data_IF_134438683310
#
_entry.id   IF_134438683310
#
_cell.length_a   1.000
_cell.length_b   1.000
_cell.length_c   1.000
_cell.angle_alpha   90.00
_cell.angle_beta   90.00
_cell.angle_gamma   90.00
#
_symmetry.space_group_name_H-M   'P 1'
#
loop_
_entity.id
_entity.type
_entity.pdbx_description
1 polymer ?
2 water ?
#
# COMPACT_ATOMS: atom_id res chain seq x y z
N UNK A 3 -14.94 -11.34 -10.68
CA UNK A 3 -13.82 -12.25 -10.92
C UNK A 3 -12.66 -11.55 -11.59
N UNK A 4 -11.49 -12.20 -11.55
CA UNK A 4 -10.31 -11.74 -12.25
C UNK A 4 -9.69 -12.94 -12.96
N UNK A 5 -8.66 -12.67 -13.75
CA UNK A 5 -7.97 -13.74 -14.44
C UNK A 5 -6.90 -14.36 -13.54
N UNK A 6 -6.51 -15.59 -13.89
CA UNK A 6 -5.46 -16.25 -13.12
C UNK A 6 -4.19 -15.42 -13.10
N UNK A 7 -3.85 -14.78 -14.22
CA UNK A 7 -2.64 -13.96 -14.28
C UNK A 7 -2.72 -12.77 -13.33
N UNK A 8 -3.84 -12.05 -13.36
CA UNK A 8 -4.07 -10.95 -12.43
C UNK A 8 -3.98 -11.43 -10.99
N UNK A 9 -4.61 -12.56 -10.70
CA UNK A 9 -4.57 -13.11 -9.34
C UNK A 9 -3.14 -13.44 -8.92
N UNK A 10 -2.35 -14.02 -9.82
CA UNK A 10 -0.96 -14.32 -9.51
C UNK A 10 -0.19 -13.05 -9.16
N UNK A 11 -0.38 -11.99 -9.96
CA UNK A 11 0.27 -10.72 -9.64
C UNK A 11 -0.18 -10.19 -8.28
N UNK A 12 -1.48 -10.27 -7.99
CA UNK A 12 -2.00 -9.70 -6.75
C UNK A 12 -1.47 -10.47 -5.53
N UNK A 13 -1.44 -11.81 -5.62
CA UNK A 13 -0.85 -12.63 -4.55
C UNK A 13 0.63 -12.39 -4.40
N UNK A 14 1.30 -11.90 -5.46
CA UNK A 14 2.74 -11.74 -5.38
C UNK A 14 3.13 -10.44 -4.69
N UNK A 15 2.60 -9.30 -5.18
CA UNK A 15 3.12 -8.03 -4.69
C UNK A 15 2.80 -7.79 -3.21
N UNK A 16 1.74 -8.42 -2.71
CA UNK A 16 1.44 -8.32 -1.29
C UNK A 16 2.59 -8.85 -0.43
N UNK A 17 3.43 -9.73 -0.97
CA UNK A 17 4.52 -10.27 -0.15
C UNK A 17 5.65 -9.27 0.12
N UNK A 18 5.82 -8.27 -0.74
CA UNK A 18 6.73 -7.18 -0.40
C UNK A 18 6.16 -6.33 0.74
N UNK A 19 4.84 -6.12 0.73
CA UNK A 19 4.22 -5.50 1.90
C UNK A 19 4.44 -6.35 3.14
N UNK A 20 4.33 -7.66 3.00
CA UNK A 20 4.57 -8.54 4.14
C UNK A 20 6.00 -8.39 4.66
N UNK A 21 6.97 -8.28 3.76
CA UNK A 21 8.35 -8.10 4.19
C UNK A 21 8.53 -6.78 4.92
N UNK A 22 7.79 -5.74 4.51
CA UNK A 22 7.92 -4.44 5.15
C UNK A 22 7.68 -4.49 6.66
N UNK A 23 6.98 -5.49 7.16
CA UNK A 23 6.74 -5.55 8.60
C UNK A 23 7.92 -6.05 9.39
N UNK A 24 8.93 -6.62 8.73
CA UNK A 24 10.06 -7.27 9.42
C UNK A 24 11.16 -6.26 9.68
N UNK A 25 11.45 -5.99 10.96
CA UNK A 25 12.58 -5.13 11.31
C UNK A 25 13.87 -5.63 10.68
N UNK A 26 14.03 -6.95 10.55
CA UNK A 26 15.20 -7.50 9.88
C UNK A 26 15.33 -6.99 8.45
N UNK A 27 14.23 -6.66 7.80
CA UNK A 27 14.33 -6.22 6.41
C UNK A 27 14.52 -4.72 6.30
N UNK A 28 13.84 -3.92 7.11
CA UNK A 28 13.98 -2.48 6.96
C UNK A 28 15.16 -1.92 7.76
N UNK A 29 15.90 -2.75 8.48
CA UNK A 29 17.21 -2.36 9.00
C UNK A 29 18.33 -3.14 8.37
N UNK A 30 18.04 -3.84 7.27
CA UNK A 30 19.05 -4.67 6.63
C UNK A 30 20.17 -3.81 6.04
N UNK A 31 21.34 -4.42 5.89
CA UNK A 31 22.45 -3.78 5.24
C UNK A 31 22.28 -3.83 3.72
N UNK A 32 22.80 -2.80 3.05
CA UNK A 32 22.73 -2.73 1.59
C UNK A 32 23.20 -4.06 1.00
N UNK A 33 22.38 -4.62 0.13
CA UNK A 33 22.71 -5.85 -0.55
C UNK A 33 22.20 -7.11 0.11
N UNK A 34 21.73 -7.03 1.36
CA UNK A 34 21.15 -8.20 2.00
C UNK A 34 19.89 -8.64 1.27
N UNK A 35 19.59 -9.93 1.37
CA UNK A 35 18.38 -10.49 0.77
C UNK A 35 17.17 -10.23 1.65
N UNK A 36 16.04 -9.86 1.02
CA UNK A 36 14.78 -9.80 1.75
C UNK A 36 14.41 -11.20 2.24
N UNK A 37 13.96 -11.29 3.49
CA UNK A 37 13.56 -12.57 4.05
C UNK A 37 12.43 -12.35 5.04
N UNK A 38 11.51 -13.31 5.08
CA UNK A 38 10.38 -13.28 6.01
C UNK A 38 10.48 -14.52 6.89
N UNK A 39 10.90 -14.32 8.14
CA UNK A 39 11.15 -15.47 9.00
C UNK A 39 9.88 -16.27 9.24
N UNK A 40 8.72 -15.63 9.22
CA UNK A 40 7.47 -16.35 9.44
C UNK A 40 6.92 -17.00 8.17
N UNK A 41 7.67 -16.97 7.07
CA UNK A 41 7.28 -17.73 5.89
C UNK A 41 6.15 -17.12 5.09
N UNK A 42 5.97 -15.80 5.14
CA UNK A 42 4.87 -15.17 4.41
C UNK A 42 5.35 -14.30 3.24
N UNK A 43 6.61 -14.43 2.82
CA UNK A 43 6.92 -13.88 1.50
C UNK A 43 7.75 -14.86 0.66
N UNK A 44 7.28 -16.10 0.46
CA UNK A 44 8.13 -17.08 -0.22
C UNK A 44 8.47 -16.70 -1.66
N UNK A 45 7.52 -16.12 -2.40
CA UNK A 45 7.81 -15.78 -3.79
C UNK A 45 8.76 -14.58 -3.90
N UNK A 46 8.75 -13.69 -2.89
CA UNK A 46 9.77 -12.64 -2.85
C UNK A 46 11.14 -13.24 -2.70
N UNK A 47 11.32 -14.09 -1.68
CA UNK A 47 12.63 -14.72 -1.50
C UNK A 47 13.04 -15.51 -2.74
N UNK A 48 12.07 -16.13 -3.42
CA UNK A 48 12.35 -16.88 -4.64
C UNK A 48 12.89 -15.99 -5.74
N UNK A 49 12.44 -14.74 -5.81
CA UNK A 49 13.03 -13.81 -6.79
C UNK A 49 14.48 -13.46 -6.48
N UNK A 50 14.97 -13.72 -5.27
CA UNK A 50 16.30 -13.28 -4.91
C UNK A 50 16.44 -11.79 -4.62
N UNK A 51 15.34 -11.05 -4.55
CA UNK A 51 15.40 -9.61 -4.39
C UNK A 51 16.22 -9.19 -3.17
N UNK A 52 17.01 -8.12 -3.33
CA UNK A 52 17.92 -7.60 -2.32
C UNK A 52 17.60 -6.14 -1.99
N UNK A 53 17.96 -5.73 -0.77
CA UNK A 53 17.66 -4.38 -0.31
C UNK A 53 18.67 -3.40 -0.87
N UNK A 54 18.18 -2.35 -1.57
CA UNK A 54 19.05 -1.24 -1.95
C UNK A 54 19.18 -0.19 -0.87
N UNK A 55 18.06 0.18 -0.28
CA UNK A 55 18.04 1.17 0.76
C UNK A 55 16.93 0.79 1.72
N UNK A 56 17.04 1.25 2.96
CA UNK A 56 15.91 1.07 3.86
C UNK A 56 15.87 2.19 4.87
N UNK A 57 14.74 2.25 5.58
CA UNK A 57 14.50 3.30 6.55
C UNK A 57 13.64 2.73 7.66
N UNK A 58 14.02 3.00 8.91
CA UNK A 58 13.48 2.29 10.06
C UNK A 58 12.53 3.19 10.82
N UNK A 59 11.57 2.57 11.51
CA UNK A 59 10.84 3.33 12.50
C UNK A 59 11.75 3.57 13.71
N UNK A 60 11.36 4.53 14.52
CA UNK A 60 12.24 4.99 15.58
C UNK A 60 11.45 5.88 16.53
N UNK A 61 12.15 6.70 17.31
CA UNK A 61 11.50 7.64 18.20
C UNK A 61 10.87 8.80 17.45
N UNK A 62 11.24 9.03 16.19
CA UNK A 62 10.74 10.21 15.48
C UNK A 62 9.79 9.86 14.34
N UNK A 63 9.57 8.58 14.08
CA UNK A 63 8.65 8.21 13.00
C UNK A 63 8.09 6.80 13.23
N UNK A 64 6.84 6.61 12.81
CA UNK A 64 6.21 5.29 12.79
C UNK A 64 6.26 4.63 11.41
N UNK A 65 6.87 5.28 10.42
CA UNK A 65 6.95 4.74 9.07
C UNK A 65 8.29 4.08 8.86
N UNK A 66 8.29 2.88 8.28
CA UNK A 66 9.52 2.19 7.89
C UNK A 66 9.33 1.59 6.51
N UNK A 67 10.41 1.09 5.92
CA UNK A 67 10.28 0.48 4.61
C UNK A 67 11.62 0.32 3.94
N UNK A 68 11.54 0.07 2.63
CA UNK A 68 12.75 -0.25 1.90
C UNK A 68 12.55 0.00 0.41
N UNK A 69 13.68 0.16 -0.27
CA UNK A 69 13.78 0.06 -1.73
C UNK A 69 14.61 -1.17 -2.04
N UNK A 70 14.02 -2.11 -2.77
CA UNK A 70 14.67 -3.35 -3.18
C UNK A 70 14.62 -3.48 -4.69
N UNK A 71 15.46 -4.36 -5.23
CA UNK A 71 15.48 -4.63 -6.67
C UNK A 71 15.20 -6.10 -6.89
N UNK A 72 14.28 -6.37 -7.82
CA UNK A 72 13.78 -7.69 -8.18
C UNK A 72 14.20 -7.91 -9.63
N UNK A 73 15.28 -8.67 -9.82
CA UNK A 73 15.77 -8.98 -11.15
C UNK A 73 14.93 -10.03 -11.86
N UNK A 74 14.19 -10.84 -11.13
CA UNK A 74 13.30 -11.80 -11.77
C UNK A 74 12.15 -11.09 -12.49
N UNK A 75 11.56 -10.09 -11.85
CA UNK A 75 10.41 -9.39 -12.41
C UNK A 75 10.77 -8.00 -12.94
N UNK A 76 12.06 -7.67 -13.00
CA UNK A 76 12.55 -6.40 -13.55
C UNK A 76 11.83 -5.21 -12.90
N UNK A 77 11.93 -5.14 -11.58
CA UNK A 77 11.24 -4.08 -10.87
C UNK A 77 12.09 -3.54 -9.72
N UNK A 78 12.06 -2.22 -9.55
CA UNK A 78 12.46 -1.56 -8.33
C UNK A 78 11.22 -1.44 -7.46
N UNK A 79 11.34 -1.81 -6.19
CA UNK A 79 10.19 -1.93 -5.29
C UNK A 79 10.40 -0.99 -4.13
N UNK A 80 9.44 -0.09 -3.93
CA UNK A 80 9.42 0.83 -2.81
C UNK A 80 8.28 0.38 -1.90
N UNK A 81 8.62 -0.11 -0.72
CA UNK A 81 7.64 -0.70 0.20
C UNK A 81 7.56 0.10 1.48
N UNK A 82 6.32 0.40 1.90
CA UNK A 82 6.04 1.17 3.11
C UNK A 82 5.27 0.35 4.13
N UNK A 83 5.73 0.39 5.38
CA UNK A 83 4.96 -0.03 6.55
C UNK A 83 4.67 1.20 7.39
N UNK A 84 3.40 1.38 7.75
CA UNK A 84 3.01 2.45 8.64
C UNK A 84 2.97 1.99 10.08
N UNK A 85 2.39 2.84 10.93
CA UNK A 85 2.23 2.45 12.32
C UNK A 85 1.43 1.16 12.42
N UNK A 86 1.90 0.23 13.25
CA UNK A 86 1.11 -0.97 13.52
C UNK A 86 0.12 -0.78 14.67
N UNK A 87 -0.02 0.44 15.18
CA UNK A 87 -1.09 0.76 16.12
C UNK A 87 -2.38 1.09 15.37
N UNK A 88 -2.90 0.09 14.66
CA UNK A 88 -4.01 0.33 13.73
C UNK A 88 -5.37 0.28 14.44
N UNK A 89 -5.56 -0.65 15.36
CA UNK A 89 -6.83 -0.69 16.09
C UNK A 89 -7.12 0.66 16.75
N UNK A 90 -6.10 1.27 17.36
CA UNK A 90 -6.32 2.56 18.01
C UNK A 90 -6.66 3.65 17.00
N UNK A 91 -6.10 3.52 15.78
CA UNK A 91 -6.43 4.44 14.70
C UNK A 91 -7.89 4.32 14.31
N UNK A 92 -8.39 3.09 14.13
CA UNK A 92 -9.81 2.89 13.85
C UNK A 92 -10.66 3.47 14.96
N UNK A 93 -10.29 3.19 16.21
CA UNK A 93 -11.19 3.51 17.30
C UNK A 93 -11.18 4.99 17.67
N UNK A 94 -10.07 5.70 17.44
CA UNK A 94 -9.96 7.04 18.01
C UNK A 94 -9.23 8.04 17.13
N UNK A 95 -8.72 7.66 15.97
CA UNK A 95 -7.97 8.63 15.20
C UNK A 95 -8.89 9.73 14.67
N UNK A 96 -8.40 10.94 14.76
CA UNK A 96 -8.98 12.14 14.19
C UNK A 96 -8.25 12.43 12.90
N UNK A 97 -8.98 12.88 11.88
CA UNK A 97 -8.34 13.18 10.61
C UNK A 97 -8.27 14.70 10.41
N UNK A 98 -7.37 15.13 9.53
CA UNK A 98 -7.18 16.55 9.21
C UNK A 98 -6.80 16.67 7.75
N UNK A 99 -7.41 17.63 7.04
CA UNK A 99 -7.02 17.89 5.66
C UNK A 99 -5.71 18.65 5.59
N UNK A 100 -5.01 18.51 4.47
CA UNK A 100 -3.88 19.37 4.14
C UNK A 100 -3.75 19.46 2.62
N UNK A 101 -3.05 20.51 2.17
CA UNK A 101 -2.85 20.77 0.75
C UNK A 101 -1.47 20.26 0.36
N UNK A 102 -1.36 19.12 -0.33
CA UNK A 102 -0.05 18.54 -0.63
C UNK A 102 0.63 19.11 -1.86
N UNK A 103 0.03 20.09 -2.53
CA UNK A 103 0.58 20.66 -3.78
C UNK A 103 0.61 19.65 -4.91
N UNK A 104 -0.36 18.73 -4.96
CA UNK A 104 -0.37 17.69 -5.97
C UNK A 104 -1.22 18.03 -7.19
N UNK A 105 -2.40 18.61 -6.99
CA UNK A 105 -3.25 18.91 -8.13
C UNK A 105 -4.29 19.93 -7.68
N UNK A 106 -4.91 20.58 -8.65
CA UNK A 106 -5.85 21.66 -8.36
C UNK A 106 -7.00 21.13 -7.52
N UNK A 107 -7.22 21.75 -6.36
CA UNK A 107 -8.27 21.35 -5.47
C UNK A 107 -8.00 20.11 -4.64
N UNK A 108 -6.88 19.44 -4.86
CA UNK A 108 -6.59 18.19 -4.16
C UNK A 108 -6.17 18.45 -2.73
N UNK A 109 -6.79 17.73 -1.79
CA UNK A 109 -6.45 17.75 -0.38
C UNK A 109 -6.16 16.33 0.04
N UNK A 110 -5.14 16.16 0.90
CA UNK A 110 -4.74 14.86 1.40
C UNK A 110 -4.94 14.81 2.92
N UNK A 111 -4.99 13.59 3.43
CA UNK A 111 -4.97 13.36 4.87
C UNK A 111 -3.64 13.79 5.44
N UNK A 112 -3.67 14.64 6.46
CA UNK A 112 -2.44 15.26 6.94
C UNK A 112 -1.45 14.23 7.49
N UNK A 113 -1.94 13.24 8.23
CA UNK A 113 -1.02 12.27 8.84
C UNK A 113 -0.24 11.50 7.79
N UNK A 114 -0.96 10.99 6.78
CA UNK A 114 -0.31 10.18 5.76
C UNK A 114 0.64 11.03 4.92
N UNK A 115 0.18 12.20 4.46
CA UNK A 115 1.04 13.07 3.68
C UNK A 115 2.28 13.45 4.47
N UNK A 116 2.10 13.76 5.76
CA UNK A 116 3.25 14.08 6.59
C UNK A 116 4.25 12.95 6.66
N UNK A 117 3.76 11.71 6.76
CA UNK A 117 4.68 10.57 6.81
C UNK A 117 5.47 10.45 5.50
N UNK A 118 4.82 10.74 4.37
CA UNK A 118 5.55 10.71 3.10
C UNK A 118 6.55 11.87 3.00
N UNK A 119 6.15 13.09 3.36
CA UNK A 119 7.05 14.23 3.19
C UNK A 119 8.29 14.04 4.07
N UNK A 120 8.14 13.35 5.21
CA UNK A 120 9.27 13.14 6.11
C UNK A 120 10.40 12.34 5.45
N UNK A 121 10.07 11.38 4.59
CA UNK A 121 11.06 10.50 3.97
C UNK A 121 11.31 10.83 2.50
N UNK A 122 10.52 11.75 1.93
CA UNK A 122 10.47 11.95 0.48
C UNK A 122 11.82 12.31 -0.13
N UNK A 123 12.52 13.30 0.44
CA UNK A 123 13.72 13.83 -0.23
C UNK A 123 14.75 12.74 -0.46
N UNK A 124 15.07 11.99 0.60
CA UNK A 124 16.06 10.93 0.46
C UNK A 124 15.53 9.81 -0.44
N UNK A 125 14.23 9.49 -0.36
CA UNK A 125 13.74 8.42 -1.20
C UNK A 125 13.83 8.80 -2.68
N UNK A 126 13.58 10.07 -3.00
CA UNK A 126 13.69 10.52 -4.38
C UNK A 126 15.12 10.39 -4.87
N UNK A 127 16.10 10.81 -4.07
CA UNK A 127 17.49 10.70 -4.50
C UNK A 127 17.90 9.23 -4.65
N UNK A 128 17.49 8.39 -3.70
CA UNK A 128 17.82 6.96 -3.75
C UNK A 128 17.19 6.30 -4.97
N UNK A 129 15.94 6.62 -5.25
CA UNK A 129 15.28 6.04 -6.41
C UNK A 129 15.98 6.46 -7.68
N UNK A 130 16.43 7.71 -7.77
CA UNK A 130 17.14 8.12 -8.96
C UNK A 130 18.35 7.23 -9.17
N UNK A 131 19.08 6.95 -8.09
CA UNK A 131 20.24 6.07 -8.19
C UNK A 131 19.86 4.66 -8.65
N UNK A 132 18.88 4.05 -7.98
CA UNK A 132 18.56 2.66 -8.25
C UNK A 132 17.94 2.48 -9.64
N UNK A 133 17.12 3.43 -10.08
CA UNK A 133 16.53 3.31 -11.41
C UNK A 133 17.58 3.53 -12.47
N UNK A 134 18.51 4.46 -12.23
CA UNK A 134 19.62 4.61 -13.17
C UNK A 134 20.42 3.32 -13.28
N UNK A 135 20.61 2.61 -12.15
CA UNK A 135 21.34 1.35 -12.19
C UNK A 135 20.54 0.22 -12.81
N UNK A 136 19.22 0.38 -12.96
CA UNK A 136 18.34 -0.64 -13.55
C UNK A 136 17.37 0.02 -14.53
N UNK A 137 17.87 0.47 -15.69
CA UNK A 137 17.09 1.42 -16.52
C UNK A 137 15.81 0.85 -17.12
N UNK A 138 15.76 -0.45 -17.43
CA UNK A 138 14.58 -1.03 -18.03
C UNK A 138 13.55 -1.50 -17.04
N UNK A 139 13.73 -1.20 -15.76
CA UNK A 139 12.89 -1.76 -14.71
C UNK A 139 11.71 -0.83 -14.43
N UNK A 140 10.57 -1.45 -14.10
CA UNK A 140 9.43 -0.69 -13.64
C UNK A 140 9.63 -0.30 -12.18
N UNK A 141 8.81 0.63 -11.71
CA UNK A 141 8.84 1.02 -10.31
C UNK A 141 7.50 0.62 -9.72
N UNK A 142 7.54 -0.14 -8.64
CA UNK A 142 6.35 -0.63 -7.97
C UNK A 142 6.39 -0.11 -6.54
N UNK A 143 5.36 0.60 -6.13
CA UNK A 143 5.23 1.11 -4.79
C UNK A 143 4.13 0.32 -4.12
N UNK A 144 4.42 -0.24 -2.94
CA UNK A 144 3.51 -1.19 -2.34
C UNK A 144 3.42 -0.96 -0.84
N UNK A 145 2.25 -1.24 -0.29
CA UNK A 145 2.16 -1.29 1.17
C UNK A 145 0.83 -1.90 1.57
N UNK A 146 0.69 -2.13 2.87
CA UNK A 146 -0.51 -2.68 3.45
C UNK A 146 -0.92 -1.77 4.61
N UNK A 147 -2.22 -1.70 4.86
CA UNK A 147 -2.74 -0.99 6.04
C UNK A 147 -2.34 0.49 5.93
N UNK A 148 -1.99 1.16 7.05
CA UNK A 148 -1.59 2.56 6.97
C UNK A 148 -0.39 2.75 6.03
N UNK A 149 0.49 1.75 5.95
CA UNK A 149 1.57 1.83 4.97
C UNK A 149 1.05 1.97 3.55
N UNK A 150 -0.05 1.28 3.24
CA UNK A 150 -0.66 1.44 1.92
C UNK A 150 -1.09 2.88 1.68
N UNK A 151 -1.61 3.54 2.72
CA UNK A 151 -1.99 4.94 2.54
C UNK A 151 -0.77 5.76 2.16
N UNK A 152 0.35 5.56 2.86
CA UNK A 152 1.55 6.30 2.52
C UNK A 152 2.00 5.93 1.11
N UNK A 153 1.89 4.64 0.78
CA UNK A 153 2.30 4.21 -0.54
C UNK A 153 1.52 4.94 -1.60
N UNK A 154 0.21 5.07 -1.39
CA UNK A 154 -0.63 5.74 -2.38
C UNK A 154 -0.13 7.16 -2.62
N UNK A 155 0.08 7.92 -1.55
CA UNK A 155 0.47 9.31 -1.76
C UNK A 155 1.87 9.37 -2.35
N UNK A 156 2.74 8.44 -1.93
CA UNK A 156 4.08 8.44 -2.49
C UNK A 156 4.01 8.19 -3.99
N UNK A 157 3.22 7.19 -4.40
CA UNK A 157 3.12 6.91 -5.83
C UNK A 157 2.65 8.15 -6.56
N UNK A 158 1.58 8.77 -6.05
CA UNK A 158 0.99 9.86 -6.81
C UNK A 158 2.00 10.97 -6.98
N UNK A 159 2.75 11.23 -5.90
CA UNK A 159 3.74 12.31 -5.92
C UNK A 159 4.87 11.96 -6.86
N UNK A 160 5.37 10.72 -6.76
CA UNK A 160 6.48 10.31 -7.62
C UNK A 160 6.06 10.33 -9.07
N UNK A 161 4.77 10.14 -9.36
CA UNK A 161 4.41 10.13 -10.77
C UNK A 161 4.53 11.51 -11.40
N UNK A 162 4.51 12.58 -10.58
CA UNK A 162 4.75 13.91 -11.05
C UNK A 162 6.20 14.35 -10.95
N UNK A 163 7.08 13.47 -10.46
CA UNK A 163 8.47 13.79 -10.20
C UNK A 163 9.43 12.86 -10.94
N UNK A 164 9.02 12.38 -12.11
CA UNK A 164 9.91 11.61 -12.98
C UNK A 164 9.55 10.14 -13.15
N UNK A 165 8.53 9.63 -12.47
CA UNK A 165 8.17 8.22 -12.55
C UNK A 165 6.69 8.06 -12.92
N UNK A 166 6.28 8.62 -14.07
CA UNK A 166 4.84 8.64 -14.38
C UNK A 166 4.23 7.27 -14.51
N UNK A 167 5.01 6.23 -14.77
CA UNK A 167 4.45 4.89 -14.91
C UNK A 167 4.62 4.03 -13.66
N UNK A 168 4.89 4.65 -12.52
CA UNK A 168 4.97 3.93 -11.26
C UNK A 168 3.67 3.16 -11.01
N UNK A 169 3.78 1.90 -10.59
CA UNK A 169 2.64 1.10 -10.20
C UNK A 169 2.39 1.23 -8.70
N UNK A 170 1.11 1.12 -8.31
CA UNK A 170 0.73 1.19 -6.91
C UNK A 170 -0.05 -0.07 -6.55
N UNK A 171 0.41 -0.78 -5.52
CA UNK A 171 -0.31 -1.92 -4.93
C UNK A 171 -0.59 -1.56 -3.48
N UNK A 172 -1.84 -1.19 -3.20
CA UNK A 172 -2.23 -0.64 -1.92
C UNK A 172 -3.21 -1.61 -1.28
N UNK A 173 -2.72 -2.47 -0.38
CA UNK A 173 -3.56 -3.47 0.24
C UNK A 173 -4.16 -2.91 1.52
N UNK A 174 -5.49 -2.97 1.63
CA UNK A 174 -6.20 -2.58 2.84
C UNK A 174 -6.03 -1.10 3.16
N UNK A 175 -5.94 -0.27 2.13
CA UNK A 175 -5.60 1.13 2.34
C UNK A 175 -6.80 1.92 2.89
N UNK A 176 -6.55 2.84 3.82
CA UNK A 176 -7.56 3.87 4.13
C UNK A 176 -7.76 4.75 2.91
N UNK A 177 -8.80 5.59 2.95
CA UNK A 177 -8.85 6.72 2.03
C UNK A 177 -7.77 7.73 2.42
N UNK A 178 -7.21 8.40 1.41
CA UNK A 178 -6.07 9.28 1.63
C UNK A 178 -6.33 10.71 1.22
N UNK A 179 -7.49 11.00 0.64
CA UNK A 179 -7.67 12.35 0.12
C UNK A 179 -9.12 12.59 -0.27
N UNK A 180 -9.36 13.74 -0.88
CA UNK A 180 -10.71 14.15 -1.22
C UNK A 180 -11.04 13.70 -2.65
N UNK A 181 -12.23 14.07 -3.12
CA UNK A 181 -12.66 13.70 -4.47
C UNK A 181 -11.69 14.15 -5.57
N UNK A 182 -11.20 15.40 -5.61
CA UNK A 182 -10.26 15.75 -6.68
C UNK A 182 -8.99 14.94 -6.63
N UNK A 183 -8.47 14.66 -5.43
CA UNK A 183 -7.23 13.88 -5.43
C UNK A 183 -7.48 12.45 -5.87
N UNK A 184 -8.54 11.81 -5.35
CA UNK A 184 -8.90 10.48 -5.81
C UNK A 184 -9.07 10.44 -7.33
N UNK A 185 -9.70 11.47 -7.90
CA UNK A 185 -9.88 11.51 -9.36
C UNK A 185 -8.54 11.63 -10.08
N UNK A 186 -7.63 12.44 -9.54
CA UNK A 186 -6.32 12.63 -10.16
C UNK A 186 -5.50 11.34 -10.11
N UNK A 187 -5.45 10.70 -8.95
CA UNK A 187 -4.73 9.44 -8.84
C UNK A 187 -5.37 8.38 -9.73
N UNK A 188 -6.70 8.27 -9.70
CA UNK A 188 -7.36 7.28 -10.54
C UNK A 188 -6.98 7.48 -12.00
N UNK A 189 -6.90 8.74 -12.45
CA UNK A 189 -6.57 9.01 -13.85
C UNK A 189 -5.11 8.73 -14.17
N UNK A 190 -4.23 8.71 -13.16
CA UNK A 190 -2.84 8.32 -13.44
C UNK A 190 -2.72 6.86 -13.89
N UNK A 191 -3.68 6.02 -13.54
CA UNK A 191 -3.63 4.62 -13.90
C UNK A 191 -2.62 3.82 -13.08
N UNK A 192 -2.52 2.53 -13.42
CA UNK A 192 -1.60 1.61 -12.75
C UNK A 192 -1.85 1.52 -11.24
N UNK A 193 -3.12 1.57 -10.83
CA UNK A 193 -3.49 1.55 -9.41
C UNK A 193 -4.19 0.25 -9.06
N UNK A 194 -3.66 -0.47 -8.09
CA UNK A 194 -4.22 -1.74 -7.63
C UNK A 194 -4.49 -1.62 -6.14
N UNK A 195 -5.75 -1.33 -5.79
CA UNK A 195 -6.14 -1.10 -4.41
C UNK A 195 -7.07 -2.23 -3.98
N UNK A 196 -6.82 -2.77 -2.79
CA UNK A 196 -7.51 -3.96 -2.34
C UNK A 196 -8.26 -3.70 -1.06
N UNK A 197 -9.41 -4.34 -0.95
CA UNK A 197 -10.16 -4.41 0.29
C UNK A 197 -10.50 -5.89 0.56
N UNK A 198 -10.83 -6.20 1.80
CA UNK A 198 -11.19 -7.57 2.16
C UNK A 198 -12.48 -7.53 2.94
N UNK A 199 -13.49 -8.25 2.46
CA UNK A 199 -14.79 -8.38 3.10
C UNK A 199 -15.17 -7.08 3.82
N UNK A 200 -15.25 -7.11 5.15
CA UNK A 200 -15.73 -5.97 5.93
C UNK A 200 -14.63 -5.32 6.79
N UNK A 201 -13.36 -5.49 6.41
CA UNK A 201 -12.23 -4.78 7.02
C UNK A 201 -12.62 -3.33 7.31
N UNK A 202 -12.50 -2.87 8.57
CA UNK A 202 -12.88 -1.48 8.87
C UNK A 202 -11.88 -0.45 8.37
N UNK A 203 -10.63 -0.83 8.16
CA UNK A 203 -9.62 0.18 7.88
C UNK A 203 -9.86 0.87 6.53
N UNK A 204 -10.18 0.16 5.44
CA UNK A 204 -10.51 0.86 4.19
C UNK A 204 -11.79 1.68 4.25
N UNK A 205 -12.54 1.62 5.34
CA UNK A 205 -13.76 2.41 5.45
C UNK A 205 -13.50 3.80 6.00
N UNK A 206 -12.26 4.10 6.38
CA UNK A 206 -11.90 5.35 7.02
C UNK A 206 -10.81 6.08 6.24
N UNK A 207 -10.81 7.42 6.27
CA UNK A 207 -11.91 8.25 6.79
C UNK A 207 -13.21 8.06 6.00
N UNK A 208 -14.34 8.52 6.54
CA UNK A 208 -15.64 8.22 5.93
C UNK A 208 -15.89 9.05 4.70
N UNK A 209 -16.69 8.50 3.79
CA UNK A 209 -17.20 9.29 2.67
C UNK A 209 -17.82 10.58 3.17
N UNK A 210 -18.60 10.50 4.26
CA UNK A 210 -19.24 11.66 4.87
C UNK A 210 -18.26 12.71 5.34
N UNK A 211 -16.97 12.37 5.46
CA UNK A 211 -15.97 13.34 5.86
C UNK A 211 -15.23 13.93 4.67
N UNK A 212 -15.72 13.72 3.46
CA UNK A 212 -15.11 14.33 2.28
C UNK A 212 -14.02 13.52 1.60
N UNK A 213 -13.70 12.34 2.09
CA UNK A 213 -12.63 11.52 1.54
C UNK A 213 -13.19 10.56 0.50
N UNK A 214 -12.37 10.26 -0.51
CA UNK A 214 -12.78 9.33 -1.55
C UNK A 214 -11.59 8.44 -1.89
N UNK A 215 -11.88 7.18 -2.22
CA UNK A 215 -10.86 6.21 -2.60
C UNK A 215 -10.46 6.34 -4.07
N UNK A 216 -9.24 5.90 -4.35
CA UNK A 216 -8.83 5.61 -5.72
C UNK A 216 -9.68 4.46 -6.25
N UNK A 217 -10.04 4.55 -7.53
CA UNK A 217 -10.76 3.49 -8.22
C UNK A 217 -9.86 2.82 -9.26
N UNK A 218 -10.10 1.54 -9.58
CA UNK A 218 -11.15 0.71 -8.97
C UNK A 218 -10.76 0.11 -7.62
N UNK A 219 -11.66 -0.70 -7.07
CA UNK A 219 -11.46 -1.45 -5.83
C UNK A 219 -11.45 -2.94 -6.16
N UNK A 220 -10.42 -3.64 -5.71
CA UNK A 220 -10.35 -5.10 -5.82
C UNK A 220 -10.78 -5.65 -4.47
N UNK A 221 -12.01 -6.11 -4.41
CA UNK A 221 -12.67 -6.52 -3.17
C UNK A 221 -12.57 -8.04 -3.06
N UNK A 222 -11.73 -8.50 -2.15
CA UNK A 222 -11.59 -9.93 -1.85
C UNK A 222 -12.72 -10.34 -0.93
N UNK A 223 -13.59 -11.23 -1.41
CA UNK A 223 -14.79 -11.60 -0.67
C UNK A 223 -14.64 -12.89 0.12
N UNK A 224 -13.55 -13.63 -0.09
CA UNK A 224 -13.32 -14.86 0.63
C UNK A 224 -12.95 -14.58 2.08
N UNK A 225 -13.20 -15.54 3.00
CA UNK A 225 -12.95 -15.31 4.43
C UNK A 225 -11.48 -15.27 4.83
N UNK A 226 -11.23 -14.96 6.11
CA UNK A 226 -9.89 -15.00 6.67
C UNK A 226 -9.32 -16.41 6.57
N UNK A 227 -7.99 -16.48 6.39
CA UNK A 227 -7.25 -17.75 6.23
C UNK A 227 -7.68 -18.55 5.01
N UNK A 228 -8.42 -17.94 4.09
CA UNK A 228 -8.94 -18.65 2.91
C UNK A 228 -8.06 -18.35 1.72
N UNK A 229 -7.76 -19.38 0.94
CA UNK A 229 -7.12 -19.16 -0.35
C UNK A 229 -8.04 -18.32 -1.22
N UNK A 230 -7.49 -17.30 -1.86
CA UNK A 230 -8.27 -16.43 -2.72
C UNK A 230 -8.30 -17.06 -4.11
N UNK A 231 -9.51 -17.36 -4.60
CA UNK A 231 -9.67 -17.85 -5.95
C UNK A 231 -9.91 -16.72 -6.94
N UNK A 232 -9.81 -17.07 -8.23
CA UNK A 232 -10.15 -16.10 -9.28
C UNK A 232 -11.56 -15.57 -9.12
N UNK A 233 -12.45 -16.36 -8.54
CA UNK A 233 -13.83 -15.95 -8.32
C UNK A 233 -14.04 -15.25 -6.97
N UNK A 234 -12.98 -15.00 -6.21
CA UNK A 234 -13.12 -14.38 -4.90
C UNK A 234 -12.79 -12.88 -4.88
N UNK A 235 -12.62 -12.27 -6.05
CA UNK A 235 -12.32 -10.84 -6.13
C UNK A 235 -13.34 -10.19 -7.06
N UNK A 236 -14.04 -9.18 -6.55
CA UNK A 236 -14.96 -8.36 -7.33
C UNK A 236 -14.31 -7.01 -7.59
N UNK A 237 -14.49 -6.48 -8.79
CA UNK A 237 -13.91 -5.19 -9.13
C UNK A 237 -15.03 -4.15 -9.09
N UNK A 238 -14.86 -3.13 -8.26
CA UNK A 238 -15.85 -2.08 -8.06
C UNK A 238 -15.30 -0.80 -8.66
N UNK A 239 -16.06 -0.18 -9.57
CA UNK A 239 -15.51 0.89 -10.39
C UNK A 239 -15.73 2.30 -9.83
N UNK A 240 -16.46 2.45 -8.74
CA UNK A 240 -16.64 3.76 -8.14
C UNK A 240 -16.73 3.65 -6.63
N UNK A 241 -16.23 4.67 -5.93
CA UNK A 241 -16.25 4.68 -4.47
C UNK A 241 -17.56 5.30 -4.01
N UNK A 242 -18.58 4.45 -3.86
CA UNK A 242 -19.90 4.90 -3.42
C UNK A 242 -20.28 4.16 -2.14
N UNK A 243 -21.27 4.73 -1.43
CA UNK A 243 -21.55 4.25 -0.08
C UNK A 243 -22.11 2.84 -0.04
N UNK A 244 -22.65 2.33 -1.14
CA UNK A 244 -23.36 1.04 -1.13
C UNK A 244 -22.61 -0.08 -1.85
N UNK A 245 -21.41 0.17 -2.35
CA UNK A 245 -20.69 -0.85 -3.10
C UNK A 245 -19.49 -1.37 -2.32
N UNK A 246 -19.14 -2.63 -2.59
CA UNK A 246 -17.94 -3.25 -2.06
C UNK A 246 -17.78 -3.18 -0.55
N UNK A 247 -16.51 -3.04 -0.15
CA UNK A 247 -16.17 -3.04 1.28
C UNK A 247 -16.94 -1.96 2.03
N UNK A 248 -17.03 -0.76 1.46
CA UNK A 248 -17.80 0.29 2.11
C UNK A 248 -19.26 -0.09 2.24
N UNK A 249 -19.79 -0.78 1.22
CA UNK A 249 -21.18 -1.21 1.27
C UNK A 249 -21.47 -2.18 2.39
N UNK A 250 -20.45 -2.88 2.90
CA UNK A 250 -20.71 -3.77 4.04
C UNK A 250 -21.13 -3.05 5.32
N UNK A 251 -21.06 -1.73 5.39
CA UNK A 251 -21.53 -1.00 6.55
C UNK A 251 -20.43 -0.13 7.16
N UNK A 252 -20.85 0.69 8.13
CA UNK A 252 -19.91 1.54 8.83
C UNK A 252 -18.86 0.68 9.54
N UNK A 253 -17.67 1.22 9.78
CA UNK A 253 -16.58 0.39 10.31
C UNK A 253 -16.85 -0.04 11.74
N UNK A 254 -16.55 -1.31 12.03
CA UNK A 254 -16.71 -1.90 13.35
C UNK A 254 -15.41 -2.60 13.76
N UNK A 255 -14.92 -2.27 14.95
CA UNK A 255 -13.73 -2.97 15.48
C UNK A 255 -13.94 -4.47 15.55
N UNK A 256 -15.19 -4.93 15.71
CA UNK A 256 -15.41 -6.37 15.75
C UNK A 256 -15.08 -7.04 14.42
N UNK A 257 -14.96 -6.28 13.34
CA UNK A 257 -14.57 -6.84 12.05
C UNK A 257 -13.07 -6.81 11.82
N UNK A 258 -12.30 -6.41 12.85
CA UNK A 258 -10.90 -6.03 12.62
C UNK A 258 -10.04 -7.17 12.08
N UNK A 259 -10.38 -8.42 12.41
CA UNK A 259 -9.56 -9.53 11.92
C UNK A 259 -9.44 -9.54 10.41
N UNK A 260 -10.49 -9.08 9.71
CA UNK A 260 -10.45 -9.10 8.25
C UNK A 260 -9.32 -8.24 7.70
N UNK A 261 -8.75 -7.36 8.52
CA UNK A 261 -7.69 -6.46 8.07
C UNK A 261 -6.38 -7.19 7.83
N UNK A 262 -6.17 -8.31 8.51
CA UNK A 262 -4.85 -8.90 8.43
C UNK A 262 -4.71 -9.91 7.29
N UNK A 263 -5.81 -10.30 6.68
CA UNK A 263 -5.85 -11.43 5.75
C UNK A 263 -6.08 -10.91 4.32
N UNK A 264 -4.99 -10.59 3.64
CA UNK A 264 -5.01 -10.14 2.25
C UNK A 264 -4.08 -11.08 1.50
N UNK A 265 -4.64 -12.20 1.04
CA UNK A 265 -3.95 -13.33 0.42
C UNK A 265 -3.12 -14.11 1.44
N UNK A 266 -2.25 -13.43 2.18
CA UNK A 266 -1.49 -14.02 3.27
C UNK A 266 -1.78 -13.25 4.56
N UNK A 267 -1.19 -13.74 5.65
CA UNK A 267 -1.16 -12.97 6.89
C UNK A 267 -0.12 -11.86 6.70
N UNK A 268 -0.56 -10.70 6.22
CA UNK A 268 0.40 -9.73 5.72
C UNK A 268 1.31 -9.20 6.84
N UNK A 269 0.77 -9.04 8.06
CA UNK A 269 1.55 -8.44 9.13
C UNK A 269 2.13 -9.45 10.11
N UNK A 270 2.33 -10.70 9.69
CA UNK A 270 2.87 -11.72 10.57
C UNK A 270 4.24 -11.35 11.14
N UNK A 271 5.00 -10.50 10.43
CA UNK A 271 6.34 -10.15 10.87
C UNK A 271 6.45 -9.04 11.90
N UNK A 272 5.34 -8.44 12.30
CA UNK A 272 5.36 -7.31 13.23
C UNK A 272 5.83 -7.74 14.62
#
# INVERSE_FOLDING_TARGET
EFDVSTSELNQFDFWVQYAAAAYYADDYTAQVGAKISCSKGNCPQVEEAGATVFYDFSNATITDTSGFIAVDHANEAVVLSFRGSYSVRNWVSDAIFVYTNPDLCDGCLADLGFWGSWVLVRDDIIKELKEAVSQNPGYELAVVGHSLGAAVATLAVADLRGKGYPSAKLYAYASPRVANVPLAKHITAQGNNYRFTHTDDPVPKLPLLAMGYVHISPEYWITSPNNVTVGASDIKVIDGDISFAGNTGTGLPSLEDFEAHKWYFMKTDAGKNDGRPFKRVVD
#
